data_IF_424921731640
#
_entry.id   IF_424921731640
#
_cell.length_a   1.000
_cell.length_b   1.000
_cell.length_c   1.000
_cell.angle_alpha   90.00
_cell.angle_beta   90.00
_cell.angle_gamma   90.00
#
_symmetry.space_group_name_H-M   'P 1'
#
loop_
_entity.id
_entity.type
_entity.pdbx_description
1 polymer ?
#
# COMPACT_ATOMS: atom_id res chain seq x y z
N UNK A 1 -13.69 9.98 10.21
CA UNK A 1 -13.22 9.67 8.68
C UNK A 1 -11.75 9.21 9.01
N UNK A 2 -11.06 9.26 9.97
CA UNK A 2 -9.69 8.61 9.13
C UNK A 2 -10.19 6.95 9.71
N UNK A 3 -10.91 6.23 10.97
CA UNK A 3 -11.00 5.26 11.52
C UNK A 3 -11.89 4.33 10.55
N UNK A 4 -12.42 4.59 9.58
CA UNK A 4 -13.38 4.20 8.81
C UNK A 4 -12.55 3.98 7.46
N UNK A 5 -11.83 4.49 7.06
CA UNK A 5 -11.02 4.43 6.18
C UNK A 5 -10.08 3.26 6.45
N UNK A 6 -9.45 2.90 7.56
CA UNK A 6 -8.52 2.03 8.12
C UNK A 6 -8.92 0.78 8.31
N UNK A 7 -10.74 0.64 8.90
CA UNK A 7 -11.29 -0.64 8.54
C UNK A 7 -11.32 -1.12 7.40
N UNK A 8 -11.65 -0.52 5.97
CA UNK A 8 -11.76 -0.41 4.78
C UNK A 8 -10.72 -0.95 4.12
N UNK A 9 -9.20 -0.77 5.07
CA UNK A 9 -8.20 -1.11 4.25
C UNK A 9 -8.08 -2.60 4.83
N UNK A 10 -8.11 -2.45 6.09
CA UNK A 10 -7.92 -3.90 6.75
C UNK A 10 -9.34 -4.92 5.79
N UNK A 11 -10.58 -4.34 5.41
CA UNK A 11 -10.92 -5.52 4.97
C UNK A 11 -10.89 -5.92 3.53
N UNK A 12 -10.46 -4.97 2.72
CA UNK A 12 -10.00 -5.06 1.35
C UNK A 12 -8.57 -5.74 1.10
N UNK A 13 -7.73 -6.12 2.48
CA UNK A 13 -6.43 -6.78 2.12
C UNK A 13 -6.74 -8.24 2.58
N UNK A 14 -7.99 -8.33 3.90
CA UNK A 14 -8.45 -10.26 3.55
C UNK A 14 -8.98 -10.18 2.89
N UNK A 15 -10.15 -9.26 1.81
CA UNK A 15 -10.30 -9.77 0.80
C UNK A 15 -9.14 -10.44 -0.13
N UNK A 16 -8.03 -9.82 -0.64
CA UNK A 16 -7.01 -10.10 -1.19
C UNK A 16 -6.27 -10.93 -0.68
N UNK A 17 -6.17 -11.36 0.76
CA UNK A 17 -5.49 -12.87 1.05
C UNK A 17 -6.13 -13.91 1.00
N UNK A 18 -7.65 -14.03 1.08
CA UNK A 18 -8.74 -15.24 0.91
C UNK A 18 -8.71 -15.46 -0.91
N UNK A 19 -8.67 -14.11 -1.87
CA UNK A 19 -8.19 -14.79 -2.84
C UNK A 19 -7.17 -15.57 -3.23
N UNK A 20 -5.64 -14.93 -2.51
CA UNK A 20 -4.60 -15.64 -2.73
C UNK A 20 -4.51 -17.10 -2.24
N UNK A 21 -5.11 -17.31 -0.89
CA UNK A 21 -4.78 -18.35 -0.48
C UNK A 21 -6.26 -19.83 -1.23
N UNK A 22 -7.11 -18.77 -1.68
CA UNK A 22 -7.46 -19.95 -2.79
C UNK A 22 -7.31 -20.09 -3.41
N UNK A 23 -6.28 -19.32 -4.43
CA UNK A 23 -5.20 -19.61 -5.68
C UNK A 23 -4.35 -21.10 -4.71
N UNK A 24 -3.70 -20.74 -3.81
CA UNK A 24 -2.81 -21.85 -3.44
C UNK A 24 -3.70 -23.25 -3.29
N UNK A 25 -4.84 -23.55 -2.83
CA UNK A 25 -5.15 -24.23 -2.55
C UNK A 25 -6.31 -25.12 -3.87
N UNK A 26 -6.00 -24.54 -4.69
CA UNK A 26 -6.58 -24.92 -6.24
C UNK A 26 -7.86 -25.93 -6.17
N UNK A 27 -8.68 -25.70 -5.55
CA UNK A 27 -10.01 -25.68 -6.01
C UNK A 27 -10.31 -25.66 -7.70
N UNK A 28 -10.53 -26.80 -8.28
CA UNK A 28 -11.00 -26.39 -10.10
C UNK A 28 -12.27 -25.68 -10.17
N UNK A 29 -13.40 -26.17 -9.24
CA UNK A 29 -14.87 -25.46 -9.39
C UNK A 29 -14.64 -24.38 -9.61
N UNK A 30 -13.66 -23.41 -8.61
CA UNK A 30 -13.65 -21.82 -8.02
C UNK A 30 -12.65 -21.07 -9.13
N UNK A 31 -11.87 -21.92 -10.06
CA UNK A 31 -11.13 -21.10 -10.78
C UNK A 31 -11.12 -20.03 -11.06
N UNK A 32 -12.02 -19.36 -11.47
CA UNK A 32 -12.05 -17.94 -11.34
C UNK A 32 -12.18 -17.01 -10.12
N UNK A 33 -13.09 -17.74 -8.99
CA UNK A 33 -13.34 -16.69 -7.48
C UNK A 33 -12.23 -16.09 -7.66
N UNK A 34 -10.87 -16.90 -7.00
CA UNK A 34 -9.74 -16.30 -6.33
C UNK A 34 -9.13 -14.82 -7.23
N UNK A 35 -9.06 -14.84 -8.46
CA UNK A 35 -9.15 -13.96 -9.07
C UNK A 35 -10.30 -12.60 -9.17
N UNK A 36 -11.74 -12.69 -9.16
CA UNK A 36 -12.29 -12.04 -8.72
C UNK A 36 -12.22 -11.53 -7.35
N UNK A 37 -12.29 -11.81 -6.06
CA UNK A 37 -11.49 -12.15 -5.13
C UNK A 37 -10.03 -10.73 -5.15
N UNK A 38 -9.43 -11.08 -5.71
CA UNK A 38 -8.25 -10.03 -5.33
C UNK A 38 -8.34 -8.81 -6.43
N UNK A 39 -9.29 -8.98 -7.53
CA UNK A 39 -9.04 -7.99 -8.05
C UNK A 39 -10.11 -6.69 -7.38
N UNK A 40 -11.17 -7.41 -7.03
CA UNK A 40 -12.05 -6.39 -6.38
C UNK A 40 -11.86 -6.38 -4.93
N UNK A 41 -10.54 -6.88 -3.91
CA UNK A 41 -10.33 -6.24 -2.74
C UNK A 41 -9.47 -4.81 -2.94
N UNK A 42 -8.51 -5.32 -4.29
CA UNK A 42 -7.55 -4.21 -4.94
C UNK A 42 -8.30 -3.09 -5.21
N UNK A 43 -9.35 -3.42 -5.85
CA UNK A 43 -10.26 -2.13 -6.39
C UNK A 43 -10.52 -1.20 -4.96
N UNK A 44 -11.57 -1.63 -4.03
CA UNK A 44 -12.16 -1.60 -2.45
C UNK A 44 -10.83 -0.51 -2.19
N UNK A 45 -9.26 -1.74 -2.50
CA UNK A 45 -8.36 -0.60 -1.59
C UNK A 45 -8.23 1.04 -2.55
N UNK A 46 -8.02 0.86 -3.50
CA UNK A 46 -7.68 1.79 -4.40
C UNK A 46 -8.92 2.98 -4.24
N UNK A 47 -10.38 2.82 -4.24
CA UNK A 47 -11.23 3.52 -4.47
C UNK A 47 -11.52 4.36 -2.87
N UNK A 48 -11.31 3.38 -1.91
CA UNK A 48 -11.04 3.84 -1.08
C UNK A 48 -10.11 5.50 -0.54
N UNK A 49 -8.87 4.25 -0.65
CA UNK A 49 -7.96 5.77 -0.74
C UNK A 49 -7.77 6.94 -1.50
N UNK A 50 -8.16 7.22 -2.87
CA UNK A 50 -8.94 8.16 -3.66
C UNK A 50 -9.60 8.98 -3.37
N UNK A 51 -10.62 8.77 -2.31
CA UNK A 51 -11.92 9.15 -1.33
C UNK A 51 -11.15 9.69 -0.31
N UNK A 52 -10.94 9.15 0.70
CA UNK A 52 -10.24 9.48 1.82
C UNK A 52 -9.33 10.42 1.79
N UNK A 53 -8.46 10.64 0.97
CA UNK A 53 -6.89 11.36 0.77
C UNK A 53 -7.19 12.31 0.02
N UNK A 54 -8.02 13.26 -0.17
CA UNK A 54 -8.66 13.63 -0.95
C UNK A 54 -7.32 15.22 -1.35
N UNK A 55 -6.17 15.22 -0.03
CA UNK A 55 -5.29 16.61 0.04
C UNK A 55 -3.90 16.50 -1.00
N UNK A 56 -3.94 15.31 -1.31
CA UNK A 56 -2.62 14.70 -1.80
C UNK A 56 -3.00 13.76 -3.18
N UNK A 57 -1.46 14.22 -3.77
CA UNK A 57 -1.78 13.62 -5.05
C UNK A 57 -1.89 11.98 -5.40
N UNK A 58 -2.59 12.57 -6.61
CA UNK A 58 -3.62 10.53 -6.54
C UNK A 58 -2.98 9.26 -6.20
N UNK A 59 -1.21 9.47 -6.70
CA UNK A 59 -0.77 8.26 -6.73
C UNK A 59 0.18 8.08 -5.07
N UNK A 60 0.32 9.19 -4.74
CA UNK A 60 0.43 9.25 -3.44
C UNK A 60 -0.72 8.75 -2.84
N UNK A 61 -2.04 8.66 -2.83
CA UNK A 61 -3.04 8.03 -2.10
C UNK A 61 -3.12 6.86 -1.69
N UNK A 62 -2.87 6.15 -3.35
CA UNK A 62 -2.63 4.60 -3.46
C UNK A 62 -1.36 4.21 -3.23
N UNK A 63 -0.59 4.31 -2.33
CA UNK A 63 0.72 4.30 -2.11
C UNK A 63 1.90 4.26 -2.61
N UNK A 64 1.52 4.72 -4.14
CA UNK A 64 2.88 5.13 -4.65
C UNK A 64 3.24 6.32 -4.88
N UNK A 65 4.00 5.97 -3.29
CA UNK A 65 5.04 7.43 -3.46
C UNK A 65 6.59 7.65 -4.10
N UNK A 66 6.58 8.58 -4.68
CA UNK A 66 8.30 8.83 -5.47
C UNK A 66 8.71 9.41 -4.38
N UNK A 67 10.02 8.45 -3.41
CA UNK A 67 10.71 8.90 -2.82
C UNK A 67 12.39 9.77 -3.28
N UNK A 68 13.04 10.33 -2.21
CA UNK A 68 13.99 10.91 -2.56
C UNK A 68 14.97 11.03 -1.64
N UNK A 69 16.24 10.81 -1.25
CA UNK A 69 16.92 11.08 -0.38
C UNK A 69 17.04 12.50 -0.07
N UNK A 70 16.54 12.98 1.23
CA UNK A 70 16.80 14.13 1.52
C UNK A 70 18.25 14.21 2.41
N UNK A 71 18.36 13.67 3.18
CA UNK A 71 19.57 13.81 4.62
C UNK A 71 19.75 12.93 4.71
N UNK A 72 20.75 12.47 5.73
CA UNK A 72 21.59 10.65 6.48
C UNK A 72 20.89 11.34 7.55
N UNK A 73 20.52 10.54 8.30
CA UNK A 73 20.42 10.68 9.78
C UNK A 73 21.51 11.03 10.82
N UNK A 74 21.36 11.77 11.47
CA UNK A 74 22.63 12.53 12.09
C UNK A 74 23.26 11.45 13.29
N UNK A 75 22.65 11.05 13.68
CA UNK A 75 22.26 9.44 15.00
C UNK A 75 22.97 8.54 14.29
N UNK A 76 22.63 8.23 13.42
CA UNK A 76 22.67 6.94 12.67
C UNK A 76 22.69 7.06 11.27
N UNK A 77 24.06 7.00 10.26
CA UNK A 77 25.12 7.40 9.15
C UNK A 77 24.40 6.42 8.07
N UNK A 78 23.73 5.18 8.77
CA UNK A 78 23.25 4.26 8.10
C UNK A 78 21.73 4.63 7.83
N UNK A 79 21.55 5.22 8.34
CA UNK A 79 20.11 5.37 7.67
C UNK A 79 19.72 6.61 6.82
N UNK A 80 19.01 6.67 5.67
CA UNK A 80 18.78 7.66 5.00
C UNK A 80 17.43 7.91 4.87
N UNK A 81 17.07 9.53 5.70
CA UNK A 81 15.81 10.22 5.06
C UNK A 81 15.13 10.50 4.32
N UNK A 82 14.28 9.52 3.19
CA UNK A 82 13.32 9.89 2.38
C UNK A 82 12.21 10.60 2.39
N UNK A 83 12.67 11.53 1.58
CA UNK A 83 11.23 12.43 1.67
C UNK A 83 10.31 12.29 0.00
N UNK A 84 8.97 12.39 0.08
CA UNK A 84 7.98 12.12 -1.47
C UNK A 84 8.12 13.49 -2.14
N UNK A 85 8.94 13.80 -3.01
CA UNK A 85 8.80 15.29 -3.50
C UNK A 85 7.41 15.29 -3.90
N UNK A 86 5.90 14.35 -3.89
CA UNK A 86 4.67 14.99 -4.20
C UNK A 86 3.96 15.31 -2.64
N UNK A 87 4.20 14.74 -2.21
CA UNK A 87 3.30 14.81 -0.33
C UNK A 87 4.11 15.03 0.57
N UNK A 88 5.28 15.08 0.59
CA UNK A 88 6.16 15.72 1.63
C UNK A 88 6.41 14.45 2.82
N UNK A 89 5.64 13.02 2.76
CA UNK A 89 5.54 11.85 3.60
C UNK A 89 7.12 11.74 3.80
N UNK A 90 7.92 11.53 4.81
CA UNK A 90 8.94 11.27 5.32
C UNK A 90 9.03 9.46 5.84
N UNK A 91 10.32 8.80 5.09
CA UNK A 91 10.63 7.93 5.99
C UNK A 91 11.83 7.56 6.22
N UNK A 92 12.20 6.84 6.94
CA UNK A 92 13.91 6.47 7.18
C UNK A 92 13.79 5.03 7.35
N UNK A 93 15.03 4.90 5.95
CA UNK A 93 15.43 3.47 5.53
C UNK A 93 16.78 3.18 5.84
N UNK A 94 17.36 1.95 6.42
CA UNK A 94 18.69 1.71 6.34
C UNK A 94 19.00 1.56 4.94
N UNK A 95 20.54 2.00 4.55
CA UNK A 95 21.30 2.24 3.67
C UNK A 95 20.60 0.68 2.73
N UNK A 96 20.40 0.21 1.96
CA UNK A 96 20.38 -1.16 1.25
C UNK A 96 22.34 -1.29 0.35
N UNK A 97 23.06 -1.61 1.60
CA UNK A 97 24.52 -2.14 0.61
C UNK A 97 24.57 -2.05 -0.78
N UNK A 98 25.32 -1.74 -1.70
CA UNK A 98 25.69 -2.50 -2.88
C UNK A 98 27.27 -2.65 -2.34
#
# INVERSE_FOLDING_TARGET
MFVIFEKMKWIAWTVVLVGGLLLVVDIPVLSYVPYILMISGVLIHISGSLLFKKHHHPLCRIGFHQFELKSYDQEMKSFGIYTCKRCGKTKKAVKAGG
#
